data_IF_657760751381
#
_entry.id   IF_657760751381
#
_cell.length_a   1.000
_cell.length_b   1.000
_cell.length_c   1.000
_cell.angle_alpha   90.00
_cell.angle_beta   90.00
_cell.angle_gamma   90.00
#
_symmetry.space_group_name_H-M   'P 1'
#
loop_
_entity.id
_entity.type
_entity.pdbx_description
1 polymer ?
#
# COMPACT_ATOMS: atom_id res chain seq x y z
N UNK A 1 3.96 27.65 -5.06
CA UNK A 1 3.15 27.69 -3.60
C UNK A 1 1.89 28.70 -3.92
N UNK A 2 0.97 28.56 -3.33
CA UNK A 2 -0.16 29.37 -3.81
C UNK A 2 -1.48 29.60 -2.36
N UNK A 3 -1.46 30.99 -1.85
CA UNK A 3 -2.17 31.06 -0.42
C UNK A 3 -3.43 31.55 -0.88
N UNK A 4 -4.48 31.46 -0.20
CA UNK A 4 -5.63 32.27 -0.55
C UNK A 4 -6.25 32.64 1.28
N UNK A 5 -6.57 34.05 0.94
CA UNK A 5 -7.42 34.49 2.02
C UNK A 5 -8.67 34.81 1.46
N UNK A 6 -10.20 34.65 2.17
CA UNK A 6 -10.97 34.97 2.36
C UNK A 6 -11.20 36.37 2.58
N UNK A 7 -12.00 36.92 2.53
CA UNK A 7 -12.35 38.52 2.75
C UNK A 7 -13.38 38.10 3.58
N UNK A 8 -14.23 37.57 4.08
CA UNK A 8 -15.20 37.49 5.07
C UNK A 8 -15.02 36.64 6.11
N UNK A 9 -15.22 36.89 7.68
CA UNK A 9 -14.98 36.33 8.92
C UNK A 9 -15.64 34.68 8.78
N UNK A 10 -14.79 33.59 8.80
CA UNK A 10 -13.35 33.68 9.86
C UNK A 10 -12.15 34.22 9.14
N UNK A 11 -12.36 34.58 8.08
CA UNK A 11 -11.01 34.76 7.20
C UNK A 11 -10.13 33.70 6.84
N UNK A 12 -11.05 32.70 6.34
CA UNK A 12 -10.48 31.36 6.33
C UNK A 12 -9.09 31.77 5.47
N UNK A 13 -7.78 30.67 5.73
CA UNK A 13 -6.30 30.51 5.18
C UNK A 13 -6.43 29.44 4.23
N UNK A 14 -5.95 29.35 2.82
CA UNK A 14 -5.92 28.22 2.55
C UNK A 14 -4.14 27.97 2.01
N UNK A 15 -3.80 27.32 2.17
CA UNK A 15 -2.02 27.17 1.84
C UNK A 15 -2.57 26.00 0.97
N UNK A 16 -1.16 25.99 -0.49
CA UNK A 16 -0.86 25.12 -1.45
C UNK A 16 0.54 24.69 -1.40
N UNK A 17 1.03 23.75 -0.45
CA UNK A 17 2.22 23.74 -0.48
C UNK A 17 2.79 22.32 -1.34
N UNK A 18 3.89 22.38 -2.41
CA UNK A 18 4.67 21.39 -3.47
C UNK A 18 5.67 21.12 -2.67
N UNK A 19 5.91 19.31 -2.30
CA UNK A 19 7.32 19.14 -1.55
C UNK A 19 8.07 18.37 -2.61
N UNK A 20 8.00 18.67 -4.00
CA UNK A 20 8.77 18.23 -5.45
C UNK A 20 9.38 19.86 -5.86
N UNK A 21 8.63 21.13 -5.77
CA UNK A 21 8.96 22.12 -5.75
C UNK A 21 10.00 22.50 -4.39
N UNK A 22 9.70 22.24 -3.32
CA UNK A 22 10.41 22.33 -2.48
C UNK A 22 11.82 21.29 -2.07
N UNK A 23 11.83 20.25 -3.03
CA UNK A 23 13.26 19.32 -3.48
C UNK A 23 13.78 19.99 -3.98
N UNK A 24 13.20 20.82 -5.52
CA UNK A 24 14.46 21.21 -6.10
C UNK A 24 15.09 22.34 -5.71
N UNK A 25 14.31 23.87 -5.07
CA UNK A 25 15.05 24.72 -4.12
C UNK A 25 16.16 23.80 -3.33
N UNK A 26 15.57 22.18 -2.41
CA UNK A 26 16.68 21.84 -2.00
C UNK A 26 17.95 21.60 -2.72
N UNK A 27 17.72 21.22 -3.88
CA UNK A 27 18.92 20.82 -4.80
C UNK A 27 19.66 21.97 -5.45
N UNK A 28 19.26 22.82 -5.67
CA UNK A 28 19.85 23.80 -5.99
C UNK A 28 20.73 24.64 -5.21
N UNK A 29 20.45 24.63 -3.59
CA UNK A 29 21.06 24.97 -3.02
C UNK A 29 21.90 24.63 -2.08
N UNK A 30 22.13 23.13 -2.45
CA UNK A 30 22.76 22.14 -2.73
C UNK A 30 24.14 22.12 -3.69
N UNK A 31 23.93 22.54 -5.16
CA UNK A 31 24.62 22.64 -5.73
C UNK A 31 24.48 21.17 -6.42
N UNK A 32 23.38 20.39 -5.82
CA UNK A 32 23.31 18.95 -6.51
C UNK A 32 22.42 18.99 -8.09
N UNK A 33 22.72 18.48 -9.04
CA UNK A 33 22.22 18.74 -10.66
C UNK A 33 21.21 17.52 -10.42
N UNK A 34 20.08 17.65 -11.36
CA UNK A 34 18.69 17.17 -11.83
C UNK A 34 18.47 17.90 -12.79
N UNK A 35 17.49 16.67 -13.25
CA UNK A 35 16.55 17.03 -14.48
C UNK A 35 15.20 16.65 -14.44
N UNK A 36 14.21 17.67 -14.32
CA UNK A 36 13.03 18.14 -14.00
C UNK A 36 12.24 18.47 -15.14
N UNK A 37 10.67 18.15 -15.15
CA UNK A 37 9.77 18.82 -15.64
C UNK A 37 8.52 18.63 -14.99
N UNK A 38 7.97 19.65 -14.81
CA UNK A 38 6.62 20.11 -13.63
C UNK A 38 7.14 19.46 -12.54
N UNK A 39 5.95 18.32 -12.17
CA UNK A 39 5.99 17.89 -10.54
C UNK A 39 7.13 16.48 -10.79
N UNK A 40 7.63 16.07 -12.08
CA UNK A 40 8.50 14.81 -11.88
C UNK A 40 10.01 15.35 -12.04
N UNK A 41 10.51 14.57 -11.66
CA UNK A 41 12.26 14.09 -11.50
C UNK A 41 12.75 13.28 -12.27
N UNK A 42 13.03 13.54 -13.70
CA UNK A 42 13.88 12.31 -14.54
C UNK A 42 14.98 11.76 -13.87
N UNK A 43 15.85 12.44 -13.32
CA UNK A 43 17.13 12.33 -13.28
C UNK A 43 17.56 13.30 -11.76
N UNK A 44 17.99 12.65 -10.75
CA UNK A 44 18.73 13.63 -9.76
C UNK A 44 20.74 12.87 -9.71
N UNK A 45 21.28 13.68 -9.74
CA UNK A 45 22.75 13.42 -9.88
C UNK A 45 23.14 12.56 -8.10
N UNK A 46 22.47 13.08 -6.69
CA UNK A 46 22.21 12.56 -5.36
C UNK A 46 21.27 11.91 -4.89
N UNK A 47 20.40 10.94 -5.16
CA UNK A 47 19.45 10.07 -4.39
C UNK A 47 19.22 9.91 -3.27
N UNK A 48 20.21 9.72 -2.82
CA UNK A 48 20.47 9.93 -1.32
C UNK A 48 20.27 11.15 -0.59
N UNK A 49 20.84 12.08 -0.83
CA UNK A 49 20.66 13.37 -0.56
C UNK A 49 19.50 14.37 -0.93
N UNK A 50 19.07 13.74 -2.06
CA UNK A 50 17.55 14.13 -2.54
C UNK A 50 16.69 13.03 -1.35
N UNK A 51 17.02 12.09 -1.17
CA UNK A 51 16.07 11.78 -0.07
C UNK A 51 16.24 12.08 1.59
N UNK A 52 17.24 12.62 1.93
CA UNK A 52 17.22 13.48 3.19
C UNK A 52 16.74 14.78 2.83
N UNK A 53 16.92 15.48 2.07
CA UNK A 53 16.24 16.77 1.84
C UNK A 53 14.27 16.39 1.91
N UNK A 54 14.13 15.62 1.01
CA UNK A 54 12.50 15.48 1.32
C UNK A 54 12.49 14.70 2.96
N UNK A 55 13.15 13.92 2.98
CA UNK A 55 12.69 13.18 4.80
C UNK A 55 12.51 14.67 5.75
N UNK A 56 13.55 15.54 5.85
CA UNK A 56 14.02 16.86 6.21
C UNK A 56 12.68 17.78 6.15
N UNK A 57 11.56 17.42 5.52
CA UNK A 57 10.30 18.10 5.22
C UNK A 57 9.35 17.71 6.40
N UNK A 58 9.26 16.63 6.90
CA UNK A 58 8.98 15.98 7.85
C UNK A 58 8.86 16.50 9.42
N UNK A 59 10.32 16.70 9.30
CA UNK A 59 10.58 17.63 10.95
C UNK A 59 10.55 19.22 11.04
N UNK A 60 9.67 19.89 9.78
CA UNK A 60 9.62 21.05 9.47
C UNK A 60 8.48 21.39 11.03
N UNK A 61 8.84 22.71 11.64
CA UNK A 61 7.82 23.45 12.40
C UNK A 61 6.35 23.67 11.44
N UNK A 62 5.60 23.10 10.81
CA UNK A 62 4.62 23.36 9.97
C UNK A 62 3.71 24.36 10.74
N UNK A 63 3.24 25.14 12.17
CA UNK A 63 2.86 25.30 12.63
C UNK A 63 3.27 27.37 12.53
N UNK A 64 4.39 27.23 12.84
CA UNK A 64 5.19 28.51 13.38
C UNK A 64 5.43 28.58 11.30
N UNK A 65 5.56 28.06 10.53
CA UNK A 65 5.75 28.27 9.12
C UNK A 65 4.40 28.97 8.48
N UNK A 66 3.46 28.07 9.06
CA UNK A 66 2.28 28.30 8.15
C UNK A 66 1.44 29.63 9.09
N UNK A 67 1.57 29.83 10.26
CA UNK A 67 1.70 31.08 10.97
C UNK A 67 2.70 32.79 10.54
N UNK A 68 3.83 32.50 9.90
CA UNK A 68 4.61 33.59 8.97
C UNK A 68 4.23 33.67 7.81
N UNK A 69 3.62 32.68 7.01
CA UNK A 69 2.62 33.37 5.94
C UNK A 69 1.70 33.77 6.51
N UNK A 70 0.75 33.55 7.10
CA UNK A 70 -0.85 34.17 7.60
C UNK A 70 -0.29 35.48 7.75
N UNK A 71 0.25 36.09 8.86
CA UNK A 71 1.29 37.42 9.59
C UNK A 71 1.64 38.47 8.04
N UNK A 72 2.20 37.54 7.04
CA UNK A 72 2.55 38.04 5.54
C UNK A 72 1.04 38.44 4.73
N UNK A 73 0.27 37.83 5.08
CA UNK A 73 -1.17 38.11 3.76
C UNK A 73 -2.49 38.86 4.77
N UNK A 74 -2.15 38.94 5.76
CA UNK A 74 -3.09 39.43 6.56
C UNK A 74 -2.59 40.59 7.73
N UNK A 75 -2.12 41.57 6.58
CA UNK A 75 -1.42 42.48 7.65
C UNK A 75 -1.72 43.08 9.33
N UNK A 76 -3.50 43.04 9.13
CA UNK A 76 -4.36 43.45 9.90
C UNK A 76 -5.08 42.32 11.09
N UNK A 77 -4.11 41.55 11.03
CA UNK A 77 -4.34 39.79 11.69
C UNK A 77 -5.16 40.36 13.31
N UNK A 78 -4.01 41.02 13.60
CA UNK A 78 -4.11 40.72 15.29
C UNK A 78 -5.21 42.08 15.79
N UNK A 79 -5.37 43.12 15.08
CA UNK A 79 -6.33 44.47 15.09
C UNK A 79 -7.90 43.54 15.00
N UNK A 80 -7.92 42.80 13.75
CA UNK A 80 -8.94 42.56 13.30
C UNK A 80 -9.69 41.22 14.09
N UNK A 81 -8.92 40.14 14.71
CA UNK A 81 -8.80 38.59 15.19
C UNK A 81 -8.91 39.36 16.85
N UNK A 82 -8.36 40.07 17.09
CA UNK A 82 -8.08 40.33 18.88
C UNK A 82 -7.03 39.89 19.41
N UNK A 83 -6.51 39.48 20.42
CA UNK A 83 -6.12 38.86 21.02
C UNK A 83 -6.23 36.97 21.61
N UNK A 84 -7.79 37.12 21.51
CA UNK A 84 -8.13 35.82 21.91
C UNK A 84 -8.05 34.59 20.79
N UNK A 85 -8.06 35.50 19.60
CA UNK A 85 -8.41 34.44 18.29
C UNK A 85 -6.90 33.91 17.36
N UNK A 86 -6.99 32.72 17.25
CA UNK A 86 -5.74 32.24 16.25
C UNK A 86 -5.84 31.29 15.02
N UNK A 87 -5.10 31.10 14.35
CA UNK A 87 -5.68 30.13 13.63
C UNK A 87 -4.74 28.36 14.17
N UNK A 88 -5.55 27.37 13.61
CA UNK A 88 -5.97 26.05 14.00
C UNK A 88 -5.57 25.42 12.60
N UNK A 89 -3.93 25.12 12.22
CA UNK A 89 -3.63 24.90 10.78
C UNK A 89 -3.96 22.83 10.81
N UNK A 90 -4.98 23.07 9.57
CA UNK A 90 -5.04 21.53 9.32
C UNK A 90 -4.66 21.00 8.03
N UNK A 91 -4.20 20.26 7.64
CA UNK A 91 -4.53 19.19 6.17
C UNK A 91 -5.94 18.60 5.88
N UNK A 92 -6.17 19.41 4.71
CA UNK A 92 -7.32 19.47 3.87
C UNK A 92 -7.25 18.19 3.00
N UNK A 93 -6.11 18.01 2.03
CA UNK A 93 -6.12 17.29 1.25
C UNK A 93 -3.78 16.75 1.33
N UNK A 94 -3.48 16.00 1.40
CA UNK A 94 -2.11 15.75 1.28
C UNK A 94 -1.72 14.32 0.35
N UNK A 95 -1.06 14.50 -0.74
CA UNK A 95 -0.25 13.36 -1.70
C UNK A 95 0.32 13.57 -1.27
N UNK A 96 1.37 12.09 -1.20
CA UNK A 96 2.14 11.71 -0.57
C UNK A 96 3.17 10.84 -2.13
N UNK A 97 4.05 10.80 -2.41
CA UNK A 97 4.57 9.95 -4.06
C UNK A 97 6.04 9.64 -3.41
N UNK A 98 5.51 8.15 -4.05
CA UNK A 98 7.05 7.51 -4.18
C UNK A 98 7.65 7.55 -5.66
N UNK A 99 8.42 7.73 -6.23
CA UNK A 99 9.11 8.18 -7.79
C UNK A 99 10.18 6.58 -7.98
N UNK A 100 9.94 5.83 -8.90
CA UNK A 100 10.82 4.84 -9.50
C UNK A 100 11.04 5.53 -10.66
N UNK A 101 12.63 5.97 -10.90
CA UNK A 101 13.65 6.71 -11.78
C UNK A 101 13.66 5.13 -12.99
N UNK A 102 13.62 4.89 -14.07
CA UNK A 102 14.00 4.03 -14.77
C UNK A 102 15.21 4.96 -15.81
N UNK A 103 16.04 3.99 -16.07
CA UNK A 103 17.18 4.40 -17.06
C UNK A 103 16.70 5.13 -17.98
N UNK A 104 15.79 4.40 -19.07
CA UNK A 104 15.08 4.79 -19.75
C UNK A 104 13.81 4.82 -20.10
N UNK A 105 12.78 5.90 -20.84
CA UNK A 105 11.62 5.48 -20.58
C UNK A 105 11.18 4.46 -21.35
N UNK A 106 11.90 3.36 -22.57
CA UNK A 106 11.40 2.48 -22.88
C UNK A 106 11.45 1.55 -21.75
N UNK A 107 12.20 1.36 -21.17
CA UNK A 107 12.55 0.09 -20.18
C UNK A 107 11.24 0.12 -19.09
N UNK A 108 10.53 0.90 -19.16
CA UNK A 108 9.55 1.19 -18.26
C UNK A 108 7.98 1.05 -19.04
N UNK A 109 7.85 1.41 -21.03
CA UNK A 109 7.07 1.55 -21.41
C UNK A 109 7.03 -0.30 -21.73
N UNK A 110 8.27 -0.97 -21.69
CA UNK A 110 8.00 -2.47 -22.11
C UNK A 110 7.24 -3.01 -20.95
N UNK A 111 7.24 -2.85 -19.87
CA UNK A 111 6.59 -3.46 -18.43
C UNK A 111 5.13 -2.56 -18.12
N UNK A 112 4.80 -1.51 -18.62
CA UNK A 112 4.01 -0.65 -18.22
C UNK A 112 1.97 -1.19 -18.12
N UNK A 113 1.98 -2.03 -19.62
CA UNK A 113 0.69 -2.88 -20.03
C UNK A 113 0.63 -3.77 -19.53
N UNK A 114 1.74 -4.45 -19.06
CA UNK A 114 1.29 -5.97 -18.09
C UNK A 114 1.45 -5.30 -17.00
N UNK A 115 1.90 -4.49 -16.21
CA UNK A 115 2.07 -3.66 -14.52
C UNK A 115 0.11 -3.31 -14.58
N UNK A 116 -0.31 -2.48 -15.76
CA UNK A 116 -1.68 -2.04 -15.85
C UNK A 116 -2.54 -2.75 -15.57
N UNK A 117 -2.29 -3.66 -16.98
CA UNK A 117 -3.45 -5.09 -16.76
C UNK A 117 -3.61 -5.83 -15.30
N UNK A 118 -1.80 -6.26 -14.69
CA UNK A 118 -2.38 -6.95 -13.71
C UNK A 118 -2.61 -5.92 -12.38
N UNK A 119 -2.74 -4.74 -12.79
CA UNK A 119 -3.15 -3.96 -11.22
C UNK A 119 -4.94 -3.71 -11.45
N UNK A 120 -5.26 -3.94 -12.56
CA UNK A 120 -7.03 -4.24 -12.72
C UNK A 120 -7.19 -5.30 -12.31
N UNK A 121 -6.65 -5.94 -12.77
CA UNK A 121 -7.24 -7.77 -12.36
C UNK A 121 -7.23 -8.03 -11.37
N UNK A 122 -5.83 -7.35 -10.50
CA UNK A 122 -5.40 -7.65 -8.98
C UNK A 122 -6.19 -6.44 -8.35
N UNK A 123 -7.19 -5.23 -8.85
CA UNK A 123 -7.53 -4.19 -8.08
C UNK A 123 -9.14 -4.59 -7.55
N UNK A 124 -9.45 -5.77 -7.19
CA UNK A 124 -10.66 -6.26 -6.56
C UNK A 124 -11.22 -5.10 -5.25
N UNK A 125 -12.03 -5.09 -5.07
CA UNK A 125 -12.42 -4.36 -4.38
C UNK A 125 -11.84 -4.51 -2.09
N UNK A 126 -11.98 -5.72 -2.57
CA UNK A 126 -11.37 -6.11 -0.40
C UNK A 126 -9.89 -5.92 -0.94
N UNK A 127 -8.99 -5.91 -1.95
CA UNK A 127 -7.56 -5.58 -1.86
C UNK A 127 -7.70 -3.99 -2.02
N UNK A 128 -8.23 -3.40 -3.00
CA UNK A 128 -8.29 -1.76 -2.75
C UNK A 128 -8.52 -1.19 -1.78
N UNK A 129 -9.44 -1.83 -0.59
CA UNK A 129 -9.95 -1.64 0.79
C UNK A 129 -8.74 -1.74 1.43
N UNK A 130 -7.96 -2.87 1.42
CA UNK A 130 -6.10 -3.06 2.59
C UNK A 130 -5.27 -2.71 1.78
N UNK A 131 -5.59 -1.80 0.82
CA UNK A 131 -4.34 -1.10 0.71
C UNK A 131 -4.75 0.62 1.29
N UNK A 132 -5.80 1.02 1.77
CA UNK A 132 -6.03 2.02 2.34
C UNK A 132 -6.53 1.64 4.07
N UNK A 133 -6.07 0.23 4.38
CA UNK A 133 -5.78 -0.26 5.69
C UNK A 133 -7.80 -0.08 6.17
N UNK A 134 -8.75 -0.24 5.29
CA UNK A 134 -10.18 -0.56 5.43
C UNK A 134 -10.01 -2.18 6.01
N UNK A 135 -10.81 -2.82 7.16
CA UNK A 135 -11.14 -3.65 7.58
C UNK A 135 -12.02 -4.20 6.65
N UNK A 136 -12.11 -5.68 6.66
CA UNK A 136 -12.76 -6.57 5.93
C UNK A 136 -13.48 -7.78 6.64
N UNK A 137 -14.20 -8.47 6.12
CA UNK A 137 -14.62 -9.58 7.08
C UNK A 137 -13.67 -10.29 6.76
N UNK A 138 -13.82 -11.27 7.88
CA UNK A 138 -12.76 -12.87 7.96
C UNK A 138 -12.83 -13.60 6.59
N UNK A 139 -13.78 -13.07 5.81
CA UNK A 139 -14.57 -13.89 4.22
C UNK A 139 -13.55 -12.88 3.18
N UNK A 140 -13.07 -12.14 3.71
CA UNK A 140 -12.32 -10.74 2.98
C UNK A 140 -13.36 -10.01 1.85
N UNK A 141 -14.75 -10.30 2.03
CA UNK A 141 -15.36 -9.34 1.57
C UNK A 141 -15.66 -8.48 2.58
N UNK A 142 -15.88 -7.16 1.77
CA UNK A 142 -16.19 -5.54 2.74
C UNK A 142 -17.59 -6.00 3.65
N UNK A 143 -17.31 -5.67 4.80
CA UNK A 143 -18.01 -5.51 5.79
C UNK A 143 -19.39 -5.18 5.48
N UNK A 144 -20.83 -5.40 5.83
CA UNK A 144 -22.03 -5.38 5.40
C UNK A 144 -22.33 -3.59 6.06
N UNK A 145 -21.79 -3.66 6.94
CA UNK A 145 -21.89 -1.63 7.20
C UNK A 145 -20.77 -1.27 6.54
N UNK A 146 -19.72 -1.58 5.65
CA UNK A 146 -19.21 -0.24 5.42
C UNK A 146 -19.61 0.15 4.45
N UNK A 147 -19.79 1.68 4.48
CA UNK A 147 -20.44 2.43 3.37
C UNK A 147 -18.86 3.02 2.53
N UNK A 148 -17.93 2.67 2.57
CA UNK A 148 -16.83 2.54 1.51
C UNK A 148 -17.12 2.30 0.06
N UNK A 149 -17.50 3.51 -0.59
CA UNK A 149 -17.48 3.00 -2.00
C UNK A 149 -16.05 2.97 -2.38
N UNK A 150 -15.89 1.69 -3.52
CA UNK A 150 -14.92 1.45 -4.13
C UNK A 150 -14.75 1.86 -5.11
N UNK A 151 -14.12 2.39 -6.13
CA UNK A 151 -14.00 3.06 -7.46
C UNK A 151 -12.30 2.27 -8.25
N UNK A 152 -12.23 1.82 -9.39
CA UNK A 152 -11.17 1.99 -9.87
C UNK A 152 -11.58 2.12 -11.16
N UNK A 153 -10.37 3.18 -11.76
CA UNK A 153 -10.51 3.95 -12.48
C UNK A 153 -9.29 4.15 -13.50
N UNK A 154 -9.08 3.48 -14.96
CA UNK A 154 -7.86 3.33 -15.54
C UNK A 154 -7.95 4.20 -16.95
N UNK A 155 -7.23 4.87 -16.93
CA UNK A 155 -7.33 6.07 -18.07
C UNK A 155 -6.03 6.37 -18.89
N UNK A 156 -6.10 6.78 -19.93
CA UNK A 156 -5.14 7.33 -20.71
C UNK A 156 -4.63 8.29 -19.67
N UNK A 157 -3.21 8.87 -19.65
CA UNK A 157 -2.30 10.15 -19.13
C UNK A 157 -1.48 10.08 -19.25
N UNK A 158 -1.03 11.18 -20.59
CA UNK A 158 0.10 11.33 -21.21
C UNK A 158 0.51 10.22 -22.19
N UNK A 159 2.12 10.19 -22.07
CA UNK A 159 2.40 9.30 -22.84
C UNK A 159 2.35 7.88 -22.31
N UNK A 160 0.91 7.58 -21.42
CA UNK A 160 1.17 6.27 -20.49
C UNK A 160 -0.42 6.42 -20.02
N UNK A 161 -0.37 5.06 -19.09
CA UNK A 161 -1.64 4.86 -18.63
C UNK A 161 -1.83 4.96 -16.94
N UNK A 162 -2.96 5.63 -16.45
CA UNK A 162 -2.59 5.62 -15.02
C UNK A 162 -3.62 5.22 -14.77
N UNK A 163 -3.71 4.18 -13.62
CA UNK A 163 -5.21 3.57 -12.60
C UNK A 163 -4.78 3.98 -11.56
N UNK A 164 -6.20 4.48 -11.20
CA UNK A 164 -6.26 4.99 -9.90
C UNK A 164 -7.59 3.92 -8.72
N UNK A 165 -7.01 4.07 -7.69
CA UNK A 165 -8.26 3.09 -7.15
C UNK A 165 -8.57 4.15 -5.56
N UNK A 166 -10.04 4.47 -5.85
CA UNK A 166 -10.55 5.39 -4.60
C UNK A 166 -11.26 4.20 -3.51
N UNK A 167 -11.31 4.59 -2.72
CA UNK A 167 -11.69 4.43 -1.02
C UNK A 167 -12.36 5.31 -0.44
N UNK A 168 -13.39 5.30 -0.23
CA UNK A 168 -14.62 7.09 0.02
C UNK A 168 -13.52 8.35 -0.53
N UNK A 169 -13.26 9.22 0.36
CA UNK A 169 -12.25 9.69 0.16
C UNK A 169 -10.95 10.20 -0.28
N UNK A 170 -10.25 8.92 -0.13
CA UNK A 170 -9.51 8.27 -0.13
C UNK A 170 -8.54 7.84 -1.15
N UNK A 171 -7.45 7.87 -2.08
CA UNK A 171 -6.63 7.19 -2.82
C UNK A 171 -5.56 7.17 -2.78
N UNK A 172 -5.56 5.70 -4.13
CA UNK A 172 -3.96 5.46 -4.75
C UNK A 172 -4.10 5.36 -5.55
N UNK A 173 -2.94 5.76 -6.47
CA UNK A 173 -3.08 5.88 -7.97
C UNK A 173 -1.54 5.35 -8.27
N UNK A 174 -0.99 5.06 -9.58
CA UNK A 174 -0.27 4.36 -10.29
C UNK A 174 -0.33 5.00 -11.86
N UNK A 175 0.92 5.57 -12.17
CA UNK A 175 0.78 6.43 -13.54
C UNK A 175 2.52 6.74 -13.88
N UNK A 176 2.64 6.51 -14.96
CA UNK A 176 3.70 6.85 -16.01
C UNK A 176 3.95 8.01 -16.01
N UNK A 177 5.05 9.01 -16.29
CA UNK A 177 5.47 9.79 -17.40
C UNK A 177 6.85 9.80 -17.78
N UNK A 178 7.39 9.58 -19.07
CA UNK A 178 8.83 9.52 -19.61
C UNK A 178 9.05 8.33 -18.99
N UNK A 179 10.92 8.21 -17.88
CA UNK A 179 11.39 7.06 -17.10
C UNK A 179 10.87 6.83 -15.76
N UNK A 180 9.48 8.10 -15.33
CA UNK A 180 9.29 7.74 -14.20
C UNK A 180 7.92 7.03 -13.65
N UNK A 181 7.96 6.29 -12.90
CA UNK A 181 6.87 5.58 -12.69
C UNK A 181 6.54 5.99 -11.37
N UNK A 182 5.42 6.62 -10.87
CA UNK A 182 4.91 7.16 -9.81
C UNK A 182 4.00 5.91 -8.78
N UNK A 183 4.23 5.67 -7.63
CA UNK A 183 3.16 5.81 -6.98
C UNK A 183 2.57 6.42 -6.05
N UNK A 184 1.20 6.80 -5.43
CA UNK A 184 1.00 8.23 -4.92
C UNK A 184 -0.35 7.61 -4.34
N UNK A 185 -0.04 8.13 -3.07
CA UNK A 185 -1.44 7.87 -2.21
C UNK A 185 -1.87 9.65 -1.90
N UNK A 186 -3.42 9.71 -1.85
CA UNK A 186 -3.83 10.73 -1.79
C UNK A 186 -4.80 10.58 -0.32
N UNK A 187 -4.57 11.47 1.01
CA UNK A 187 -5.95 11.29 1.98
C UNK A 187 -6.26 12.55 1.99
N UNK A 188 -7.44 11.85 2.12
CA UNK A 188 -8.64 13.53 2.25
C UNK A 188 -9.55 13.26 3.48
N UNK A 189 -9.12 12.32 3.49
CA UNK A 189 -10.36 11.56 5.18
C UNK A 189 -9.27 10.61 5.78
N UNK A 190 -8.50 11.05 6.83
CA UNK A 190 -7.22 10.84 7.40
C UNK A 190 -7.99 10.12 8.55
N UNK A 191 -9.35 10.24 9.16
CA UNK A 191 -10.00 9.61 10.19
C UNK A 191 -10.55 8.33 10.23
N UNK A 192 -10.50 7.72 8.74
CA UNK A 192 -10.17 6.60 8.43
C UNK A 192 -9.41 5.45 9.29
N UNK A 193 -8.25 6.40 9.09
CA UNK A 193 -6.82 5.40 9.36
C UNK A 193 -6.83 5.55 11.08
N UNK A 194 -6.16 4.93 11.57
CA UNK A 194 -5.80 4.87 13.28
C UNK A 194 -4.84 4.56 13.51
N UNK A 195 -4.12 5.53 14.38
CA UNK A 195 -2.72 5.94 14.99
C UNK A 195 -2.62 5.81 16.19
N UNK A 196 -1.65 4.75 16.55
CA UNK A 196 -1.60 5.17 18.02
C UNK A 196 -1.18 6.62 19.19
N UNK A 197 -2.21 7.30 19.63
CA UNK A 197 -1.73 8.77 19.95
C UNK A 197 -2.61 8.70 21.11
N UNK A 198 -2.02 10.00 21.83
CA UNK A 198 -2.84 10.05 23.35
C UNK A 198 -4.45 11.53 22.95
N UNK A 199 -5.29 11.10 23.70
CA UNK A 199 -6.90 12.12 23.65
C UNK A 199 -5.85 13.59 23.86
N UNK A 200 -7.27 14.65 23.29
CA UNK A 200 -6.11 16.05 24.10
C UNK A 200 -6.78 15.63 25.10
N UNK A 201 -5.71 16.49 26.46
CA UNK A 201 -5.54 16.65 27.72
C UNK A 201 -5.16 15.37 28.40
N UNK A 202 -5.43 14.07 27.26
CA UNK A 202 -4.67 12.93 28.63
C UNK A 202 -3.71 13.37 29.01
N UNK A 203 -2.94 12.99 30.12
CA UNK A 203 -1.57 12.93 30.67
C UNK A 203 -0.44 12.52 29.85
N UNK A 204 0.52 12.90 29.45
CA UNK A 204 1.78 12.32 28.49
C UNK A 204 2.39 10.94 29.32
N UNK A 205 2.45 11.09 30.16
CA UNK A 205 2.72 9.43 31.03
C UNK A 205 1.86 8.02 30.70
N UNK A 206 0.22 8.52 30.15
CA UNK A 206 -0.54 7.61 29.87
C UNK A 206 -0.05 6.52 28.73
N UNK A 207 -0.45 5.44 29.10
CA UNK A 207 -0.33 4.52 27.43
C UNK A 207 -1.14 5.41 26.34
N UNK A 208 -0.75 5.46 25.28
CA UNK A 208 -1.12 5.71 23.89
C UNK A 208 -2.28 4.99 23.66
N UNK A 209 -3.39 5.37 22.49
CA UNK A 209 -4.75 4.66 22.58
C UNK A 209 -4.83 4.69 20.67
N UNK A 210 -5.14 3.71 20.40
CA UNK A 210 -5.62 3.04 19.00
C UNK A 210 -6.86 3.98 18.51
N UNK A 211 -6.68 5.34 18.22
CA UNK A 211 -7.61 6.68 17.66
C UNK A 211 -7.84 6.98 16.36
N UNK A 212 -8.49 7.39 15.65
CA UNK A 212 -8.71 8.28 14.34
C UNK A 212 -7.36 9.27 13.96
N UNK A 213 -6.76 9.04 13.05
CA UNK A 213 -5.76 10.30 12.77
C UNK A 213 -6.51 11.74 12.86
N UNK A 214 -6.13 12.66 13.03
CA UNK A 214 -6.28 14.05 12.85
C UNK A 214 -6.14 14.64 11.83
N UNK A 215 -6.88 15.75 11.42
CA UNK A 215 -6.37 16.41 10.15
C UNK A 215 -5.62 17.44 10.60
N UNK A 216 -4.69 17.58 11.88
CA UNK A 216 -4.22 18.40 12.50
C UNK A 216 -2.47 18.58 11.56
N UNK A 217 -1.79 19.86 11.48
CA UNK A 217 -0.08 19.55 10.87
C UNK A 217 0.69 18.49 11.87
N UNK A 218 -0.08 18.81 12.77
CA UNK A 218 0.68 17.75 13.67
C UNK A 218 0.89 16.71 13.59
N UNK A 219 -0.17 16.13 13.28
CA UNK A 219 -0.68 14.45 12.21
C UNK A 219 0.62 14.30 10.61
N UNK A 220 1.40 14.76 10.52
CA UNK A 220 2.08 15.10 9.29
C UNK A 220 2.80 13.81 9.26
N UNK A 221 3.87 13.52 10.08
CA UNK A 221 4.05 12.72 10.23
C UNK A 221 3.83 11.41 9.90
N UNK A 222 2.93 11.14 10.86
CA UNK A 222 1.73 9.55 10.74
C UNK A 222 1.35 9.91 9.53
N UNK A 223 0.92 11.48 8.49
CA UNK A 223 0.58 10.82 7.98
C UNK A 223 1.07 9.91 6.49
N UNK A 224 2.44 10.93 6.43
CA UNK A 224 3.63 10.31 5.57
C UNK A 224 4.21 8.78 5.48
N UNK A 225 3.95 8.35 7.03
CA UNK A 225 4.40 7.25 6.90
C UNK A 225 2.94 6.28 6.54
N UNK A 226 1.73 6.53 6.97
CA UNK A 226 0.56 5.88 6.57
C UNK A 226 1.03 5.70 5.04
N UNK A 227 0.53 6.74 4.28
CA UNK A 227 1.02 7.16 3.11
C UNK A 227 2.24 6.39 2.38
N UNK A 228 3.08 6.09 2.96
CA UNK A 228 4.13 5.42 2.37
C UNK A 228 3.57 3.83 2.26
N UNK A 229 2.97 3.54 3.54
CA UNK A 229 2.86 2.13 3.55
C UNK A 229 1.85 1.57 2.66
N UNK A 230 1.30 2.33 2.57
CA UNK A 230 -0.24 2.26 1.25
C UNK A 230 0.92 2.36 0.04
N UNK A 231 1.71 3.40 0.41
CA UNK A 231 2.57 3.14 -1.72
C UNK A 231 3.02 1.59 -1.77
N UNK A 232 4.03 1.39 -0.63
CA UNK A 232 4.24 0.19 -1.20
C UNK A 232 3.67 -1.10 -0.41
N UNK A 233 2.53 -1.34 0.06
CA UNK A 233 1.31 -2.34 -0.27
C UNK A 233 0.76 -2.66 -1.52
N UNK A 234 0.74 -1.63 -1.94
CA UNK A 234 0.53 -1.16 -3.49
C UNK A 234 1.30 -1.63 -4.84
N UNK A 235 2.47 -1.37 -4.10
CA UNK A 235 4.12 -1.51 -5.23
C UNK A 235 4.12 -3.00 -4.71
N UNK A 236 4.01 -3.81 -3.69
CA UNK A 236 4.02 -5.20 -3.44
C UNK A 236 3.27 -6.41 -4.27
N UNK A 237 2.20 -5.48 -3.81
CA UNK A 237 1.28 -6.24 -5.10
C UNK A 237 1.70 -6.39 -6.59
N UNK A 238 1.48 -5.10 -7.13
CA UNK A 238 2.32 -5.41 -8.60
C UNK A 238 4.12 -5.88 -8.86
N UNK A 239 4.70 -6.24 -7.98
CA UNK A 239 5.76 -6.67 -7.81
C UNK A 239 6.08 -7.79 -8.18
N UNK A 240 4.50 -8.48 -8.19
CA UNK A 240 4.16 -9.91 -8.36
C UNK A 240 3.74 -10.21 -9.62
N UNK A 241 4.14 -9.41 -10.40
CA UNK A 241 3.82 -9.28 -11.93
C UNK A 241 4.71 -10.03 -12.81
N UNK A 242 5.53 -10.26 -12.37
CA UNK A 242 7.21 -10.56 -13.76
C UNK A 242 7.10 -12.04 -12.88
N UNK A 243 7.00 -12.84 -13.20
CA UNK A 243 7.32 -14.00 -12.85
C UNK A 243 7.98 -15.02 -14.31
N UNK A 244 9.36 -14.81 -15.05
CA UNK A 244 9.48 -15.51 -16.00
C UNK A 244 10.08 -16.85 -15.69
N UNK A 245 9.79 -17.06 -14.60
CA UNK A 245 10.20 -18.57 -14.03
C UNK A 245 8.94 -19.77 -14.79
N UNK A 246 9.07 -20.54 -15.74
CA UNK A 246 8.36 -21.92 -16.04
C UNK A 246 7.38 -22.16 -14.78
N UNK A 247 6.06 -22.49 -15.35
CA UNK A 247 4.76 -22.56 -14.35
C UNK A 247 5.50 -24.54 -14.06
N UNK A 248 5.81 -24.67 -15.07
CA UNK A 248 6.74 -26.13 -14.71
C UNK A 248 7.99 -25.98 -13.71
N UNK A 249 8.77 -25.02 -13.37
CA UNK A 249 10.08 -25.43 -12.68
C UNK A 249 9.22 -24.74 -11.22
N UNK A 250 8.37 -24.10 -11.35
CA UNK A 250 7.37 -23.65 -10.24
C UNK A 250 7.03 -24.92 -9.36
N UNK A 251 5.91 -26.08 -10.58
CA UNK A 251 5.20 -26.79 -9.93
C UNK A 251 6.33 -28.03 -9.92
N UNK A 252 7.32 -28.28 -10.50
CA UNK A 252 8.20 -29.57 -10.15
C UNK A 252 8.99 -28.63 -8.56
N UNK A 253 8.96 -27.82 -8.00
CA UNK A 253 9.56 -27.47 -6.79
C UNK A 253 8.53 -27.86 -5.76
N UNK A 254 7.27 -27.82 -6.22
CA UNK A 254 6.51 -28.38 -5.17
C UNK A 254 5.82 -29.42 -5.06
N UNK A 255 6.23 -30.09 -6.15
CA UNK A 255 5.34 -31.52 -5.87
C UNK A 255 6.09 -32.33 -5.80
N UNK A 256 7.93 -32.18 -5.55
CA UNK A 256 8.67 -33.25 -5.21
C UNK A 256 8.59 -32.91 -3.54
N UNK A 257 9.37 -34.33 -3.20
CA UNK A 257 9.51 -34.57 -1.98
C UNK A 257 10.62 -33.48 -1.17
N UNK A 258 10.53 -33.23 0.11
CA UNK A 258 11.74 -32.70 0.73
C UNK A 258 12.60 -33.21 2.22
N UNK A 259 13.43 -33.14 2.13
CA UNK A 259 13.95 -33.91 3.30
C UNK A 259 14.22 -32.93 4.44
N UNK A 260 13.92 -33.07 5.44
CA UNK A 260 14.29 -32.21 6.16
C UNK A 260 14.27 -32.58 7.92
N UNK A 261 15.64 -32.21 8.31
CA UNK A 261 15.92 -32.95 9.93
C UNK A 261 15.53 -34.54 9.62
N UNK A 262 16.10 -35.21 8.74
CA UNK A 262 16.40 -36.52 8.38
C UNK A 262 14.96 -36.70 8.43
N UNK A 263 13.87 -36.48 8.11
CA UNK A 263 12.31 -36.61 8.05
C UNK A 263 12.25 -36.32 6.46
N UNK A 264 11.25 -37.21 6.12
CA UNK A 264 11.31 -36.94 4.41
C UNK A 264 9.74 -36.34 4.69
N UNK A 265 9.25 -35.05 3.72
CA UNK A 265 7.75 -34.82 3.64
C UNK A 265 7.11 -34.95 2.05
N UNK A 266 6.39 -35.51 2.12
CA UNK A 266 5.48 -35.30 0.27
C UNK A 266 5.85 -33.60 -0.23
N UNK A 267 5.69 -33.85 -1.28
CA UNK A 267 5.08 -32.55 -2.45
C UNK A 267 3.79 -32.20 -2.21
N UNK A 268 3.41 -30.97 -2.33
CA UNK A 268 2.26 -30.67 -2.80
C UNK A 268 1.75 -30.71 -3.72
N UNK A 269 0.33 -31.18 -3.73
CA UNK A 269 -0.50 -31.28 -4.71
C UNK A 269 -1.48 -30.28 -4.95
N UNK A 270 -1.32 -29.00 -6.29
CA UNK A 270 -1.74 -27.63 -6.25
C UNK A 270 -3.01 -27.55 -6.94
N UNK A 271 -3.78 -28.71 -7.78
CA UNK A 271 -5.05 -29.35 -8.55
C UNK A 271 -5.45 -30.18 -7.83
N UNK A 272 -5.02 -31.02 -7.09
CA UNK A 272 -5.92 -31.80 -5.87
C UNK A 272 -6.02 -31.63 -4.53
N UNK A 273 -5.58 -32.34 -3.87
CA UNK A 273 -5.75 -32.28 -2.19
C UNK A 273 -4.95 -30.99 -1.66
N UNK A 274 -4.39 -30.06 -2.24
CA UNK A 274 -3.46 -29.11 -1.41
C UNK A 274 -4.64 -27.69 -2.21
N UNK A 275 -5.14 -27.72 -3.34
CA UNK A 275 -5.89 -26.61 -4.29
C UNK A 275 -6.43 -25.78 -3.08
N UNK A 276 -7.18 -26.33 -2.58
CA UNK A 276 -8.69 -25.18 -1.61
C UNK A 276 -7.60 -24.57 -0.35
N UNK A 277 -6.98 -25.39 0.23
CA UNK A 277 -6.07 -24.93 1.21
C UNK A 277 -5.02 -24.11 0.23
N UNK A 278 -4.64 -23.74 -0.80
CA UNK A 278 -3.38 -22.82 -1.36
C UNK A 278 -4.48 -21.91 -1.71
N UNK A 279 -6.19 -22.20 -2.27
CA UNK A 279 -6.53 -20.89 -3.01
C UNK A 279 -6.96 -20.17 -1.55
N UNK A 280 -6.91 -20.91 -0.50
CA UNK A 280 -7.92 -19.98 0.72
C UNK A 280 -6.18 -19.52 1.30
N UNK A 281 -5.23 -19.42 0.87
CA UNK A 281 -3.75 -18.81 1.53
C UNK A 281 -3.24 -17.55 -0.09
N UNK A 282 -4.01 -17.79 -0.73
CA UNK A 282 -4.14 -16.98 -2.20
C UNK A 282 -5.44 -16.07 -1.56
N UNK A 283 -6.53 -16.30 -1.01
CA UNK A 283 -7.37 -15.40 -0.42
C UNK A 283 -7.13 -14.08 -0.08
N UNK A 284 -7.18 -12.68 -0.31
CA UNK A 284 -7.22 -11.37 -0.06
C UNK A 284 -7.25 -11.19 1.26
N UNK A 285 -8.53 -12.38 1.72
CA UNK A 285 -9.21 -12.07 3.15
C UNK A 285 -7.74 -12.41 4.22
N UNK A 286 -6.66 -12.73 3.95
CA UNK A 286 -5.51 -13.47 4.83
C UNK A 286 -4.18 -12.84 4.50
N UNK A 287 -3.97 -12.08 3.37
CA UNK A 287 -2.67 -12.33 2.97
C UNK A 287 -2.37 -10.79 3.36
N UNK A 288 -3.40 -10.28 4.18
CA UNK A 288 -3.06 -8.38 4.18
C UNK A 288 -3.62 -8.16 5.74
N UNK A 289 -2.89 -8.31 6.58
CA UNK A 289 -2.72 -7.55 7.59
C UNK A 289 -1.33 -7.66 8.48
N UNK A 290 -0.84 -6.78 9.17
CA UNK A 290 0.60 -6.72 9.72
C UNK A 290 0.94 -7.32 10.88
N UNK A 291 -0.10 -8.62 10.82
CA UNK A 291 -0.18 -10.03 10.92
C UNK A 291 -0.70 -11.19 9.43
N UNK A 292 0.20 -11.41 8.73
CA UNK A 292 -0.05 -11.99 8.05
C UNK A 292 0.05 -13.52 9.00
N UNK A 293 -1.54 -13.84 8.84
CA UNK A 293 -1.88 -14.97 9.67
C UNK A 293 -2.53 -16.33 8.85
N UNK A 294 -1.71 -16.94 8.45
CA UNK A 294 -2.14 -18.13 7.68
C UNK A 294 -2.82 -18.83 8.56
N UNK A 295 -2.55 -19.23 10.05
CA UNK A 295 -3.61 -19.78 10.80
C UNK A 295 -5.15 -19.75 10.25
N UNK A 296 -5.29 -18.02 9.89
CA UNK A 296 -6.94 -18.24 9.78
C UNK A 296 -7.36 -18.96 8.70
N UNK A 297 -6.78 -18.57 7.53
CA UNK A 297 -6.64 -19.32 5.94
C UNK A 297 -7.34 -20.95 6.17
N UNK A 298 -6.43 -21.43 7.09
CA UNK A 298 -6.37 -22.66 7.44
C UNK A 298 -7.12 -23.17 8.34
N UNK A 299 -7.42 -22.44 9.34
CA UNK A 299 -8.94 -22.60 10.39
C UNK A 299 -10.08 -22.76 9.92
N UNK A 300 -10.37 -21.98 8.07
CA UNK A 300 -11.65 -21.46 7.25
C UNK A 300 -11.43 -22.86 6.31
N UNK A 301 -10.51 -23.14 5.82
CA UNK A 301 -10.04 -24.68 5.42
C UNK A 301 -10.47 -25.69 6.08
N UNK A 302 -10.71 -25.81 7.29
CA UNK A 302 -10.46 -26.46 7.98
C UNK A 302 -12.20 -27.08 8.59
N UNK A 303 -12.77 -26.07 8.36
CA UNK A 303 -14.18 -25.63 8.53
C UNK A 303 -14.95 -26.02 7.48
N UNK A 304 -14.56 -25.94 6.20
CA UNK A 304 -15.00 -26.91 4.87
C UNK A 304 -15.05 -28.24 4.96
N UNK A 305 -13.55 -29.02 5.57
CA UNK A 305 -13.03 -29.96 6.19
C UNK A 305 -14.12 -30.67 7.11
N UNK A 306 -15.37 -29.98 7.92
CA UNK A 306 -15.81 -30.01 9.33
C UNK A 306 -17.37 -30.96 8.61
N UNK A 307 -17.35 -30.48 7.28
CA UNK A 307 -18.72 -31.57 6.59
C UNK A 307 -18.29 -32.21 6.37
N UNK A 308 -17.54 -32.94 6.97
CA UNK A 308 -16.82 -34.79 6.89
C UNK A 308 -16.26 -35.59 8.00
N UNK A 309 -16.37 -34.60 8.95
CA UNK A 309 -16.40 -35.84 10.43
C UNK A 309 -14.83 -36.03 10.68
N UNK A 310 -14.68 -36.08 11.92
CA UNK A 310 -13.68 -35.73 12.85
C UNK A 310 -12.24 -36.42 12.18
N UNK A 311 -11.54 -35.73 12.19
CA UNK A 311 -10.35 -35.22 12.81
C UNK A 311 -9.20 -34.36 12.34
N UNK A 312 -9.45 -33.01 12.63
CA UNK A 312 -9.06 -32.13 11.56
C UNK A 312 -7.80 -31.19 12.44
N UNK A 313 -7.70 -31.20 13.44
CA UNK A 313 -6.68 -30.41 14.49
C UNK A 313 -5.41 -31.47 13.60
N UNK A 314 -5.35 -32.45 14.14
CA UNK A 314 -4.29 -33.47 13.60
C UNK A 314 -3.61 -33.24 11.94
N UNK A 315 -4.55 -33.14 10.94
CA UNK A 315 -4.65 -33.04 9.93
C UNK A 315 -3.70 -31.47 9.09
N UNK A 316 -4.54 -30.31 9.61
CA UNK A 316 -4.28 -29.48 10.25
C UNK A 316 -2.92 -28.76 10.40
N UNK A 317 -2.66 -29.25 11.37
CA UNK A 317 -1.23 -29.14 11.77
C UNK A 317 -0.07 -30.10 11.24
N UNK A 318 -0.45 -30.88 10.06
CA UNK A 318 0.44 -31.46 9.22
C UNK A 318 0.15 -31.01 8.03
N UNK A 319 -0.73 -30.30 7.69
CA UNK A 319 -0.67 -29.17 6.40
C UNK A 319 0.29 -28.10 6.46
N UNK A 320 -0.48 -27.77 7.61
CA UNK A 320 1.03 -26.30 8.56
C UNK A 320 2.39 -26.77 8.41
N UNK A 321 2.75 -27.66 8.86
CA UNK A 321 4.31 -28.13 8.86
C UNK A 321 4.44 -28.28 7.16
N UNK A 322 3.86 -29.16 6.37
CA UNK A 322 4.36 -29.58 5.35
C UNK A 322 4.29 -27.76 4.41
N UNK A 323 3.38 -26.93 4.75
CA UNK A 323 3.32 -25.61 3.89
C UNK A 323 4.66 -25.01 4.18
N UNK A 324 5.14 -24.87 5.41
CA UNK A 324 6.26 -24.52 6.06
C UNK A 324 7.80 -25.40 5.71
N UNK A 325 7.55 -26.33 5.72
CA UNK A 325 8.69 -27.40 4.91
C UNK A 325 9.24 -27.03 3.51
N UNK A 326 7.96 -26.73 2.98
CA UNK A 326 7.81 -25.87 1.18
C UNK A 326 8.61 -24.76 1.25
N UNK A 327 8.21 -23.53 2.32
CA UNK A 327 8.59 -22.74 2.32
C UNK A 327 7.83 -21.86 1.99
N UNK A 328 6.28 -22.08 2.13
CA UNK A 328 5.55 -21.51 1.54
C UNK A 328 4.45 -20.34 2.82
N UNK A 329 4.93 -20.83 3.98
CA UNK A 329 4.53 -19.94 5.08
C UNK A 329 5.91 -20.28 6.16
N UNK A 330 5.74 -19.20 7.23
CA UNK A 330 6.28 -19.41 8.38
C UNK A 330 5.79 -19.09 9.58
N UNK A 331 6.47 -19.32 10.62
CA UNK A 331 5.74 -19.29 11.93
C UNK A 331 7.00 -17.72 12.73
N UNK A 332 5.30 -17.13 13.68
CA UNK A 332 5.97 -15.98 14.06
C UNK A 332 6.39 -16.41 15.18
N UNK A 333 7.47 -15.73 15.76
CA UNK A 333 8.07 -16.14 17.35
C UNK A 333 7.25 -15.77 18.54
N UNK A 334 7.31 -16.65 19.34
CA UNK A 334 6.33 -16.59 20.58
C UNK A 334 4.53 -17.12 20.24
N UNK A 335 4.11 -16.83 19.41
CA UNK A 335 2.82 -16.91 18.61
C UNK A 335 2.35 -18.25 17.57
N UNK A 336 0.95 -18.59 17.92
CA UNK A 336 0.66 -19.64 16.90
C UNK A 336 -0.12 -18.97 16.00
N UNK A 337 0.47 -18.27 15.21
CA UNK A 337 0.51 -17.04 14.07
C UNK A 337 1.77 -17.82 12.83
N UNK A 338 1.05 -17.59 11.17
CA UNK A 338 2.11 -17.85 10.11
C UNK A 338 1.58 -17.01 9.54
N UNK A 339 3.17 -16.30 9.03
CA UNK A 339 3.23 -15.56 7.76
C UNK A 339 3.30 -16.04 6.64
N UNK A 340 2.31 -15.56 5.47
CA UNK A 340 2.62 -16.13 4.04
C UNK A 340 4.14 -15.70 3.49
N UNK A 341 5.07 -16.81 2.84
CA UNK A 341 6.66 -15.82 2.25
C UNK A 341 6.32 -15.73 1.04
N UNK A 342 7.42 -14.49 0.60
CA UNK A 342 7.32 -14.12 -0.90
C UNK A 342 7.20 -15.30 -1.79
N UNK A 343 7.67 -16.68 -1.60
CA UNK A 343 7.65 -17.80 -2.27
C UNK A 343 6.07 -18.53 -2.40
N UNK A 344 5.62 -18.27 -1.31
CA UNK A 344 4.03 -18.71 -1.16
C UNK A 344 3.06 -17.75 -1.72
N UNK A 345 3.68 -16.39 -1.65
CA UNK A 345 2.58 -15.06 -2.59
C UNK A 345 2.77 -15.25 -4.17
N UNK A 346 3.98 -15.63 -4.51
CA UNK A 346 4.02 -15.69 -5.51
C UNK A 346 3.53 -17.41 -6.26
N UNK A 347 3.98 -18.51 -5.59
CA UNK A 347 3.28 -19.79 -5.91
C UNK A 347 1.87 -19.44 -6.08
N UNK A 348 1.23 -18.95 -4.72
CA UNK A 348 -0.68 -18.60 -4.75
C UNK A 348 -0.92 -17.79 -6.21
N UNK A 349 -0.40 -16.61 -6.27
CA UNK A 349 -0.61 -15.90 -7.84
C UNK A 349 -0.53 -16.32 -8.51
N UNK A 350 0.11 -17.23 -9.25
CA UNK A 350 0.67 -18.17 -10.06
C UNK A 350 -0.36 -19.02 -10.40
N UNK A 351 -1.06 -19.79 -9.26
CA UNK A 351 -1.69 -20.73 -9.69
C UNK A 351 -3.47 -19.85 -9.64
N UNK A 352 -3.57 -18.92 -9.23
CA UNK A 352 -4.87 -18.49 -9.31
C UNK A 352 -4.83 -17.57 -10.98
N UNK A 353 -3.91 -17.50 -11.47
CA UNK A 353 -3.93 -17.08 -12.92
C UNK A 353 -4.02 -17.88 -14.11
N UNK A 354 -3.21 -19.63 -13.63
CA UNK A 354 -2.77 -20.68 -14.32
C UNK A 354 -4.27 -21.39 -14.40
N UNK A 355 -5.07 -21.46 -13.35
CA UNK A 355 -6.77 -22.36 -12.51
C UNK A 355 -7.93 -21.12 -13.44
N UNK A 356 -7.56 -20.10 -13.21
CA UNK A 356 -8.52 -19.12 -13.92
C UNK A 356 -8.55 -19.58 -15.78
N UNK A 357 -7.53 -19.58 -16.10
CA UNK A 357 -7.44 -19.36 -17.44
C UNK A 357 -7.56 -20.36 -18.32
N UNK A 358 -8.87 -19.78 -19.21
CA UNK A 358 -9.35 -20.89 -20.53
C UNK A 358 -8.73 -21.66 -21.41
N UNK A 359 -8.58 -22.51 -21.56
CA UNK A 359 -7.59 -23.14 -22.75
C UNK A 359 -7.30 -22.87 -23.77
N UNK A 360 -8.50 -22.16 -24.72
CA UNK A 360 -8.66 -21.03 -25.78
C UNK A 360 -7.06 -20.27 -25.41
N UNK A 361 -7.61 -19.27 -24.19
CA UNK A 361 -6.35 -17.78 -24.03
C UNK A 361 -4.54 -18.89 -23.48
N UNK A 362 -4.86 -20.16 -23.43
CA UNK A 362 -3.38 -20.52 -23.17
C UNK A 362 -2.54 -21.02 -24.25
N UNK A 363 -3.81 -21.38 -25.61
CA UNK A 363 -3.36 -21.60 -26.88
C UNK A 363 -3.29 -20.13 -27.32
N UNK A 364 -4.07 -19.62 -27.50
CA UNK A 364 -3.25 -18.39 -27.87
C UNK A 364 -2.15 -17.40 -27.73
N UNK A 365 -1.65 -18.07 -25.90
CA UNK A 365 -0.10 -17.64 -25.47
C UNK A 365 0.52 -18.24 -26.42
N UNK A 366 0.36 -19.82 -26.35
CA UNK A 366 1.50 -20.43 -26.62
C UNK A 366 1.42 -20.63 -28.55
N UNK A 367 0.48 -20.10 -29.26
CA UNK A 367 0.72 -19.72 -30.94
C UNK A 367 1.46 -18.70 -30.65
#
# INVERSE_FOLDING_TARGET
MNIRLQTWFPYHVQICLNGREWLRRGLEREGIDYLAHGNKFFHIADYQKARQLLDAQLDTRFTGLLDGFAQRIFPGMKDILGPHLSYYWTLWQSEWATDLIFDTPASLSAIMDSLLRHAHITGTSSRVLRYLDRPVTKSGRPYSRSSDNVVTRVTDFNDGMRIRHWVGKNSVKLYNEQNVLRVETTINDPGKFKVFRHKQGQDENEPKQRLPMRKGVMDIPLRAAISQDVNNRFMDDLATLQETTPVRDLMDGLTSHIMKNGRRFRGLDPVGKNRDLLFALGDPAYRMTHQQDASRAIVRYSVWLRTYGQTIIFKVSRHLRLLRVHGIIRKLPKQNRYQVTLKGVRLINTLNVLLAASIENLLKMAA
#
